data_IF_235803356704
#
_entry.id   IF_235803356704
#
_cell.length_a   1.000
_cell.length_b   1.000
_cell.length_c   1.000
_cell.angle_alpha   90.00
_cell.angle_beta   90.00
_cell.angle_gamma   90.00
#
_symmetry.space_group_name_H-M   'P 1'
#
loop_
_entity.id
_entity.type
_entity.pdbx_description
1 polymer ?
#
# COMPACT_ATOMS: atom_id res chain seq x y z
N UNK A 1 14.56 1.17 23.89
CA UNK A 1 13.57 1.70 22.86
C UNK A 1 11.83 2.14 22.97
N UNK A 2 11.39 1.42 24.20
CA UNK A 2 10.44 1.57 25.06
C UNK A 2 10.26 2.28 26.07
N UNK A 3 11.05 3.48 26.48
CA UNK A 3 11.06 4.29 27.82
C UNK A 3 10.66 5.21 27.38
N UNK A 4 10.26 6.21 28.64
CA UNK A 4 9.04 7.45 28.66
C UNK A 4 9.89 8.27 28.35
N UNK A 5 11.48 8.46 28.04
CA UNK A 5 12.22 9.61 27.64
C UNK A 5 12.25 9.19 26.66
N UNK A 6 12.20 8.28 25.79
CA UNK A 6 12.65 8.10 24.22
C UNK A 6 11.65 8.04 23.14
N UNK A 7 10.51 8.30 23.86
CA UNK A 7 9.45 7.94 22.81
C UNK A 7 9.07 9.46 21.87
N UNK A 8 9.33 10.54 22.50
CA UNK A 8 9.08 11.36 21.23
C UNK A 8 10.22 11.83 20.30
N UNK A 9 11.64 11.25 20.82
CA UNK A 9 12.59 10.91 19.67
C UNK A 9 12.05 10.10 18.90
N UNK A 10 11.84 9.10 18.97
CA UNK A 10 11.16 7.99 18.05
C UNK A 10 9.85 8.67 17.00
N UNK A 11 9.03 9.08 17.62
CA UNK A 11 8.41 10.03 16.43
C UNK A 11 9.15 11.14 15.94
N UNK A 12 9.86 12.00 16.34
CA UNK A 12 11.35 12.88 16.02
C UNK A 12 11.43 12.59 14.95
N UNK A 13 11.83 11.13 14.69
CA UNK A 13 12.92 10.60 13.78
C UNK A 13 12.44 10.49 12.55
N UNK A 14 10.84 10.46 12.28
CA UNK A 14 10.09 10.86 11.11
C UNK A 14 10.42 12.03 10.09
N UNK A 15 10.59 13.32 11.25
CA UNK A 15 11.23 14.13 10.42
C UNK A 15 11.97 14.32 9.35
N UNK A 16 13.18 13.44 9.79
CA UNK A 16 14.61 13.01 8.87
C UNK A 16 13.73 12.33 7.43
N UNK A 17 13.57 11.10 7.65
CA UNK A 17 12.78 11.08 5.81
C UNK A 17 12.15 12.16 5.10
N UNK A 18 11.36 12.90 5.94
CA UNK A 18 10.40 14.26 5.59
C UNK A 18 11.36 15.29 5.01
N UNK A 19 12.10 16.21 5.67
CA UNK A 19 13.14 16.95 5.12
C UNK A 19 14.01 16.08 4.52
N UNK A 20 14.58 15.06 3.74
CA UNK A 20 15.06 14.13 2.59
C UNK A 20 14.36 14.44 1.54
N UNK A 21 12.96 14.32 2.18
CA UNK A 21 11.44 14.08 1.12
C UNK A 21 11.49 15.11 0.06
N UNK A 22 11.60 16.46 1.39
CA UNK A 22 11.49 17.74 1.07
C UNK A 22 12.49 18.14 -0.18
N UNK A 23 13.95 17.57 -0.13
CA UNK A 23 15.01 18.58 -0.13
C UNK A 23 14.68 17.63 -1.65
N UNK A 24 14.55 16.44 -1.73
CA UNK A 24 14.43 15.51 -3.28
C UNK A 24 13.36 16.35 -4.02
N UNK A 25 12.58 16.29 -3.64
CA UNK A 25 11.48 17.16 -4.37
C UNK A 25 11.65 18.42 -5.07
N UNK A 26 12.40 19.42 -4.19
CA UNK A 26 13.05 20.54 -4.69
C UNK A 26 14.16 20.29 -6.16
N UNK A 27 14.64 18.91 -6.00
CA UNK A 27 15.52 18.59 -7.17
C UNK A 27 14.45 18.00 -8.21
N UNK A 28 13.45 17.66 -8.09
CA UNK A 28 12.55 16.60 -9.03
C UNK A 28 12.19 17.74 -10.20
N UNK A 29 12.05 17.71 -11.24
CA UNK A 29 11.53 18.49 -12.23
C UNK A 29 10.12 18.15 -12.08
N UNK A 30 9.00 19.38 -12.28
CA UNK A 30 7.55 19.04 -12.48
C UNK A 30 7.19 18.09 -13.42
N UNK A 31 6.08 17.05 -13.36
CA UNK A 31 5.67 16.29 -14.05
C UNK A 31 5.42 16.76 -15.58
N UNK A 32 5.98 16.13 -16.29
CA UNK A 32 5.96 16.30 -17.61
C UNK A 32 4.14 16.86 -18.29
N UNK A 33 3.56 15.98 -17.61
CA UNK A 33 2.22 15.76 -18.26
C UNK A 33 1.24 16.91 -17.43
N UNK A 34 1.87 16.93 -16.07
CA UNK A 34 1.37 18.32 -15.65
C UNK A 34 1.42 19.99 -15.99
N UNK A 35 2.51 19.77 -16.98
CA UNK A 35 3.39 21.24 -17.53
C UNK A 35 2.81 21.44 -18.75
N UNK A 36 2.40 19.86 -19.65
CA UNK A 36 1.58 20.13 -20.86
C UNK A 36 0.36 20.62 -20.54
N UNK A 37 -0.54 19.78 -19.77
CA UNK A 37 -2.20 20.16 -19.53
C UNK A 37 -2.49 21.30 -18.64
N UNK A 38 -1.68 21.59 -17.99
CA UNK A 38 -1.76 22.28 -16.95
C UNK A 38 -1.67 23.56 -17.08
N UNK A 39 -0.12 23.96 -16.76
CA UNK A 39 0.10 25.26 -17.35
C UNK A 39 -0.06 25.39 -18.85
N UNK A 40 0.17 24.72 -19.75
CA UNK A 40 0.03 24.48 -21.72
C UNK A 40 1.03 25.33 -22.03
N UNK A 41 2.74 25.07 -21.41
CA UNK A 41 3.59 24.99 -21.32
C UNK A 41 4.23 24.10 -22.52
N UNK A 42 4.22 23.85 -23.66
CA UNK A 42 4.59 23.02 -24.89
C UNK A 42 6.18 22.66 -24.43
N UNK A 43 7.47 23.69 -24.47
CA UNK A 43 8.45 23.71 -24.42
C UNK A 43 8.86 23.17 -23.72
N UNK A 44 8.59 23.34 -22.22
CA UNK A 44 8.45 23.26 -20.65
C UNK A 44 8.50 21.71 -20.49
N UNK A 45 7.00 21.28 -21.19
CA UNK A 45 6.40 20.13 -21.22
C UNK A 45 8.03 18.86 -21.61
N UNK A 46 8.02 19.13 -23.50
CA UNK A 46 8.94 18.67 -23.89
C UNK A 46 10.13 18.89 -23.45
N UNK A 47 10.82 19.20 -22.89
CA UNK A 47 11.82 19.47 -22.14
C UNK A 47 11.78 18.15 -20.86
N UNK A 48 11.37 18.90 -20.12
CA UNK A 48 10.70 17.77 -18.66
C UNK A 48 10.82 16.02 -19.29
N UNK A 49 10.07 15.74 -20.46
CA UNK A 49 10.00 14.41 -21.10
C UNK A 49 10.85 13.96 -21.68
N UNK A 50 12.00 14.98 -22.09
CA UNK A 50 13.30 14.61 -22.50
C UNK A 50 14.12 14.17 -21.27
N UNK A 51 13.92 14.67 -20.03
CA UNK A 51 15.09 14.88 -18.79
C UNK A 51 14.58 13.45 -18.34
N UNK A 52 13.67 12.79 -18.34
CA UNK A 52 12.47 11.72 -17.69
C UNK A 52 12.56 10.39 -18.61
N UNK A 53 12.84 10.90 -19.55
CA UNK A 53 13.03 9.90 -20.81
C UNK A 53 14.50 9.22 -21.19
N UNK A 54 15.47 10.41 -20.88
CA UNK A 54 16.90 9.92 -21.28
C UNK A 54 17.34 8.67 -20.61
N UNK A 55 16.71 7.70 -19.85
CA UNK A 55 16.98 6.24 -19.76
C UNK A 55 15.95 5.35 -21.30
N UNK A 56 15.34 5.79 -22.02
CA UNK A 56 14.76 4.90 -22.96
C UNK A 56 14.70 5.57 -23.96
N UNK A 57 14.51 5.14 -25.47
CA UNK A 57 14.31 5.57 -26.65
C UNK A 57 12.89 5.62 -26.96
N UNK A 58 12.22 5.74 -26.07
CA UNK A 58 10.65 6.37 -26.60
C UNK A 58 10.95 7.96 -27.21
N UNK A 59 9.99 7.58 -28.52
CA UNK A 59 10.07 9.15 -29.38
C UNK A 59 9.00 10.11 -28.44
N UNK A 60 9.88 11.29 -28.34
CA UNK A 60 9.34 11.89 -27.48
C UNK A 60 7.98 12.65 -28.09
N UNK A 61 7.82 12.77 -29.64
CA UNK A 61 7.00 13.08 -30.40
C UNK A 61 5.34 11.89 -30.12
N UNK A 62 5.85 10.95 -29.68
CA UNK A 62 4.60 9.85 -29.45
C UNK A 62 4.03 10.09 -28.03
N UNK A 63 4.90 10.49 -27.15
CA UNK A 63 4.33 10.81 -25.61
C UNK A 63 3.29 12.36 -25.68
N UNK A 64 3.97 12.95 -26.99
CA UNK A 64 3.25 14.16 -27.21
C UNK A 64 2.06 13.84 -27.32
N UNK A 65 2.39 13.46 -28.43
CA UNK A 65 0.50 12.86 -29.21
C UNK A 65 -0.43 12.42 -28.07
N UNK A 66 0.11 11.75 -27.06
CA UNK A 66 -0.91 11.03 -26.51
C UNK A 66 -1.27 12.04 -25.34
N UNK A 67 -0.58 12.96 -25.03
CA UNK A 67 -1.23 14.18 -24.40
C UNK A 67 -2.14 14.79 -25.46
N UNK A 68 -1.84 15.05 -26.35
CA UNK A 68 -2.59 15.66 -27.18
C UNK A 68 -4.09 15.26 -27.44
N UNK A 69 -4.18 13.74 -27.43
CA UNK A 69 -5.10 12.91 -27.81
C UNK A 69 -5.81 13.18 -25.98
N UNK A 70 -5.19 13.03 -25.26
CA UNK A 70 -6.00 13.06 -23.65
C UNK A 70 -6.66 14.52 -23.62
N UNK A 71 -6.18 15.90 -24.45
CA UNK A 71 -6.97 16.69 -24.33
C UNK A 71 -7.89 17.14 -24.83
N UNK A 72 -8.00 16.05 -26.44
CA UNK A 72 -9.38 16.05 -27.11
C UNK A 72 -10.73 15.50 -26.61
N UNK A 73 -10.38 14.22 -25.24
CA UNK A 73 -10.90 13.74 -25.30
C UNK A 73 -11.64 14.46 -23.61
N UNK A 74 -10.58 15.27 -23.27
CA UNK A 74 -10.75 15.54 -21.70
C UNK A 74 -11.34 17.04 -21.35
N UNK A 75 -12.86 17.14 -22.29
CA UNK A 75 -12.69 18.88 -22.60
C UNK A 75 -13.62 19.18 -20.99
N UNK A 76 -13.43 18.93 -20.27
CA UNK A 76 -14.42 18.59 -19.01
C UNK A 76 -13.62 18.42 -17.44
N UNK A 77 -13.90 19.79 -16.71
CA UNK A 77 -12.95 19.59 -14.88
C UNK A 77 -14.36 18.28 -14.59
N UNK A 78 -13.98 16.94 -14.28
CA UNK A 78 -14.54 15.77 -14.03
C UNK A 78 -14.90 16.22 -12.76
N UNK A 79 -16.09 16.54 -11.98
CA UNK A 79 -16.38 16.55 -10.67
C UNK A 79 -16.66 15.41 -9.93
N UNK A 80 -16.69 15.21 -8.93
CA UNK A 80 -16.69 14.32 -8.34
C UNK A 80 -17.66 13.40 -8.43
N UNK A 81 -18.67 14.11 -8.20
CA UNK A 81 -20.17 13.60 -8.98
C UNK A 81 -20.33 13.03 -10.11
N UNK A 82 -19.52 13.38 -11.60
CA UNK A 82 -19.44 12.98 -12.52
C UNK A 82 -19.04 11.36 -12.55
N UNK A 83 -18.06 11.11 -11.64
CA UNK A 83 -17.72 9.65 -11.55
C UNK A 83 -18.63 9.03 -11.22
N UNK A 84 -20.08 9.49 -10.58
CA UNK A 84 -20.61 8.61 -9.99
C UNK A 84 -22.58 8.56 -11.08
N UNK A 85 -21.81 9.46 -12.57
CA UNK A 85 -23.19 9.81 -13.70
C UNK A 85 -22.66 8.23 -14.81
N UNK A 86 -20.91 7.76 -14.88
CA UNK A 86 -20.65 7.34 -16.21
C UNK A 86 -20.61 5.71 -15.37
N UNK A 87 -21.46 4.93 -16.02
CA UNK A 87 -21.55 3.33 -15.63
C UNK A 87 -20.19 2.62 -15.38
N UNK A 88 -19.02 3.12 -15.86
CA UNK A 88 -17.84 2.41 -16.25
C UNK A 88 -17.18 2.98 -14.86
N UNK A 89 -17.23 4.03 -14.71
CA UNK A 89 -16.17 5.16 -13.53
C UNK A 89 -17.34 4.23 -12.50
N UNK A 90 -18.62 4.36 -11.95
CA UNK A 90 -19.02 3.66 -10.95
C UNK A 90 -18.64 1.82 -10.75
N UNK A 91 -18.46 1.56 -11.54
CA UNK A 91 -17.98 0.42 -11.38
C UNK A 91 -16.50 0.07 -10.77
N UNK A 92 -15.67 0.78 -11.65
CA UNK A 92 -14.32 0.72 -10.75
C UNK A 92 -14.26 1.34 -9.64
N UNK A 93 -15.03 2.73 -9.09
CA UNK A 93 -15.37 3.38 -7.87
C UNK A 93 -15.58 1.82 -7.13
N UNK A 94 -16.88 1.08 -7.10
CA UNK A 94 -17.02 -0.13 -6.33
C UNK A 94 -16.13 -0.81 -6.19
N UNK A 95 -15.17 -0.95 -6.97
CA UNK A 95 -13.97 -2.01 -6.99
C UNK A 95 -13.08 -1.56 -6.39
N UNK A 96 -12.83 -0.55 -6.55
CA UNK A 96 -11.69 0.49 -5.62
C UNK A 96 -12.08 0.06 -3.77
N UNK A 97 -13.47 0.53 -3.91
CA UNK A 97 -14.18 0.66 -2.62
C UNK A 97 -14.12 -0.55 -1.90
N UNK A 98 -14.65 -1.76 -2.85
CA UNK A 98 -14.58 -2.77 -2.08
C UNK A 98 -13.03 -3.68 -2.11
N UNK A 99 -12.34 -3.03 -3.13
CA UNK A 99 -10.70 -3.56 -2.57
C UNK A 99 -10.42 -3.11 -0.83
N UNK A 100 -10.46 -1.09 -0.88
CA UNK A 100 -10.23 -1.15 -0.10
C UNK A 100 -10.66 -0.97 1.75
N UNK A 101 -11.78 -1.68 1.22
CA UNK A 101 -12.65 -1.62 2.67
C UNK A 101 -12.36 -3.21 2.90
N UNK A 102 -12.10 -4.75 2.07
CA UNK A 102 -11.77 -5.23 2.56
C UNK A 102 -9.96 -5.46 2.80
N UNK A 103 -9.40 -4.46 2.38
CA UNK A 103 -7.99 -4.43 2.70
C UNK A 103 -7.99 -4.15 4.21
N UNK A 104 -9.06 -2.89 4.53
CA UNK A 104 -9.34 -2.56 6.44
C UNK A 104 -9.60 -3.53 7.18
N UNK A 105 -11.01 -4.02 6.44
CA UNK A 105 -11.56 -4.94 7.29
C UNK A 105 -10.87 -6.48 7.23
N UNK A 106 -9.56 -6.91 6.67
CA UNK A 106 -8.74 -8.07 7.25
C UNK A 106 -8.26 -7.86 8.49
N UNK A 107 -8.40 -6.38 9.24
CA UNK A 107 -7.95 -6.77 10.45
C UNK A 107 -6.19 -6.68 10.76
N UNK A 108 -5.23 -6.16 9.33
CA UNK A 108 -3.69 -6.31 9.19
C UNK A 108 -3.49 -4.99 10.09
N UNK A 109 -4.28 -3.93 9.90
CA UNK A 109 -4.00 -2.63 11.08
C UNK A 109 -3.97 -2.89 12.78
N UNK A 110 -5.12 -4.23 12.60
CA UNK A 110 -5.02 -4.37 14.28
C UNK A 110 -4.03 -5.13 14.84
N UNK A 111 -3.84 -6.46 13.79
CA UNK A 111 -2.39 -7.22 13.96
C UNK A 111 -1.17 -6.38 14.32
N UNK A 112 -0.96 -4.87 13.60
CA UNK A 112 0.49 -4.15 13.31
C UNK A 112 0.49 -3.54 14.79
N UNK A 113 -0.53 -2.86 14.60
CA UNK A 113 -0.60 -2.37 16.20
C UNK A 113 -0.84 -3.05 17.70
N UNK A 114 -1.09 -4.21 17.61
CA UNK A 114 -1.77 -4.91 19.36
C UNK A 114 -0.85 -6.25 19.05
N UNK A 115 -0.11 -6.06 17.68
CA UNK A 115 0.93 -7.41 18.14
C UNK A 115 1.60 -7.61 19.31
N UNK A 116 2.15 -6.95 19.81
CA UNK A 116 3.03 -7.01 21.03
C UNK A 116 2.36 -7.33 21.98
N UNK A 117 1.03 -7.02 22.20
CA UNK A 117 -0.35 -7.46 23.22
C UNK A 117 -0.47 -8.65 22.72
N UNK A 118 -0.87 -8.51 21.83
CA UNK A 118 -1.40 -10.16 21.10
C UNK A 118 -0.06 -11.46 21.75
N UNK A 119 1.16 -11.01 21.13
CA UNK A 119 2.05 -11.92 21.73
C UNK A 119 1.99 -12.18 22.99
N UNK A 120 2.34 -11.32 23.89
CA UNK A 120 2.28 -11.33 25.42
C UNK A 120 1.04 -11.79 25.59
N UNK A 121 0.13 -11.50 25.71
CA UNK A 121 -1.44 -12.33 25.96
C UNK A 121 -1.59 -13.61 26.30
N UNK A 122 -0.69 -14.11 24.81
CA UNK A 122 -0.33 -15.64 24.81
C UNK A 122 0.92 -16.48 25.77
N UNK A 123 1.05 -15.84 26.54
CA UNK A 123 2.16 -16.28 27.22
C UNK A 123 3.77 -16.24 26.77
N UNK A 124 3.86 -15.17 26.32
CA UNK A 124 5.19 -14.53 25.23
C UNK A 124 5.61 -13.67 26.62
N UNK A 125 7.22 -13.75 26.86
CA UNK A 125 8.16 -12.38 27.62
C UNK A 125 8.01 -11.61 26.79
N UNK A 126 8.05 -10.32 27.45
CA UNK A 126 8.02 -8.91 26.86
C UNK A 126 9.12 -8.62 25.89
N UNK A 127 10.00 -9.44 26.25
CA UNK A 127 11.01 -9.08 25.26
C UNK A 127 10.75 -10.00 23.99
N UNK A 128 10.54 -11.79 24.13
CA UNK A 128 10.24 -12.16 23.40
C UNK A 128 9.00 -11.98 22.46
N UNK A 129 8.12 -11.12 22.68
CA UNK A 129 6.86 -10.59 22.49
C UNK A 129 7.58 -9.48 21.37
N UNK A 130 8.54 -8.16 21.95
CA UNK A 130 8.91 -7.30 21.24
C UNK A 130 10.02 -8.39 19.78
N UNK A 131 10.43 -8.86 19.84
CA UNK A 131 11.37 -9.51 18.96
C UNK A 131 10.60 -10.81 18.19
N UNK A 132 9.63 -10.82 18.32
CA UNK A 132 8.35 -11.53 17.41
C UNK A 132 7.57 -10.48 16.35
N UNK A 133 7.33 -9.27 16.80
CA UNK A 133 6.79 -8.32 16.23
C UNK A 133 7.56 -7.67 15.48
N UNK A 134 8.84 -7.45 15.76
CA UNK A 134 9.76 -7.19 14.57
C UNK A 134 10.00 -8.02 13.70
N UNK A 135 10.22 -9.31 13.74
CA UNK A 135 10.12 -10.78 12.52
C UNK A 135 8.68 -10.46 11.77
N UNK A 136 7.76 -10.36 12.31
CA UNK A 136 6.69 -10.09 11.41
C UNK A 136 6.67 -8.96 10.42
N UNK A 137 7.21 -8.23 10.97
CA UNK A 137 7.26 -6.36 10.20
C UNK A 137 8.88 -7.27 9.06
N UNK A 138 9.78 -7.98 9.43
CA UNK A 138 10.54 -8.37 8.40
C UNK A 138 10.19 -9.08 7.16
N UNK A 139 9.14 -10.52 7.47
CA UNK A 139 8.69 -10.74 6.88
C UNK A 139 7.65 -10.08 5.98
N UNK A 140 6.75 -8.83 6.44
CA UNK A 140 5.87 -8.28 5.33
C UNK A 140 6.94 -7.53 5.01
N UNK A 141 7.96 -6.96 5.47
CA UNK A 141 8.96 -6.44 4.14
C UNK A 141 9.23 -7.18 3.22
N UNK A 142 9.88 -8.52 3.47
CA UNK A 142 10.29 -9.45 2.32
C UNK A 142 8.80 -9.56 1.21
N UNK A 143 7.84 -10.09 1.56
CA UNK A 143 6.59 -10.12 0.87
C UNK A 143 6.62 -8.94 0.23
N UNK A 144 6.49 -7.85 0.74
CA UNK A 144 6.19 -6.65 0.10
C UNK A 144 7.21 -6.31 -1.33
N UNK A 145 8.50 -7.16 -1.60
CA UNK A 145 9.36 -6.92 -2.22
C UNK A 145 9.12 -7.57 -3.09
N UNK A 146 8.75 -9.14 -2.53
CA UNK A 146 8.88 -9.98 -3.68
C UNK A 146 7.22 -9.81 -4.47
N UNK A 147 6.20 -9.66 -3.78
CA UNK A 147 5.28 -8.63 -4.33
C UNK A 147 5.22 -7.61 -5.84
N UNK A 148 6.25 -6.95 -5.31
CA UNK A 148 6.44 -5.78 -6.34
C UNK A 148 6.68 -6.59 -7.16
N UNK A 149 7.44 -7.87 -7.81
CA UNK A 149 8.45 -8.34 -8.78
C UNK A 149 6.79 -9.48 -9.42
N UNK A 150 5.72 -10.12 -8.65
CA UNK A 150 4.81 -10.59 -8.77
C UNK A 150 4.04 -9.93 -9.62
N UNK A 151 3.82 -8.75 -9.31
CA UNK A 151 2.52 -7.83 -9.55
C UNK A 151 2.59 -8.03 -11.06
N UNK A 152 3.66 -7.48 -11.37
CA UNK A 152 3.73 -7.14 -12.82
C UNK A 152 3.57 -8.77 -13.88
N UNK A 153 4.25 -9.76 -13.25
CA UNK A 153 3.69 -11.30 -14.22
C UNK A 153 2.28 -11.38 -13.68
N UNK A 154 1.43 -11.68 -12.45
CA UNK A 154 0.40 -12.27 -12.72
C UNK A 154 -1.01 -11.05 -12.72
N UNK A 155 -0.71 -10.37 -12.63
CA UNK A 155 -1.80 -8.47 -13.26
C UNK A 155 -2.46 -8.90 -11.76
N UNK A 156 -2.84 -7.53 -11.60
CA UNK A 156 -2.89 -6.37 -10.53
C UNK A 156 -4.67 -7.59 -10.03
N UNK A 157 -5.40 -7.39 -11.52
CA UNK A 157 -6.73 -7.99 -10.59
C UNK A 157 -6.87 -9.54 -10.22
N UNK A 158 -5.97 -10.30 -10.51
CA UNK A 158 -5.84 -11.85 -9.82
C UNK A 158 -4.82 -11.74 -8.59
N UNK A 159 -4.38 -11.06 -8.63
CA UNK A 159 -3.59 -10.94 -7.36
C UNK A 159 -4.10 -10.34 -6.30
N UNK A 160 -5.68 -9.48 -6.08
CA UNK A 160 -6.28 -8.86 -5.15
C UNK A 160 -7.10 -9.97 -4.79
N UNK A 161 -8.20 -10.47 -5.80
CA UNK A 161 -8.98 -11.87 -5.67
C UNK A 161 -8.24 -12.80 -4.70
N UNK A 162 -6.81 -13.42 -5.43
CA UNK A 162 -6.17 -14.18 -4.44
C UNK A 162 -5.99 -13.53 -3.16
N UNK A 163 -5.14 -12.59 -2.85
CA UNK A 163 -4.99 -11.97 -1.72
C UNK A 163 -6.30 -11.99 -0.59
N UNK A 164 -7.05 -11.65 -1.24
CA UNK A 164 -8.42 -11.33 -0.76
C UNK A 164 -8.66 -12.68 0.08
N UNK A 165 -8.86 -14.29 -0.55
CA UNK A 165 -9.41 -15.23 -0.22
C UNK A 165 -8.25 -16.13 0.19
N UNK A 166 -6.95 -16.00 0.34
CA UNK A 166 -5.96 -16.03 1.41
C UNK A 166 -6.51 -15.35 2.72
N UNK A 167 -6.72 -14.12 2.97
CA UNK A 167 -6.46 -13.39 4.09
C UNK A 167 -8.33 -14.29 4.73
N UNK A 168 -8.93 -14.20 4.25
CA UNK A 168 -10.19 -14.78 4.63
C UNK A 168 -9.61 -16.35 4.96
N UNK A 169 -9.34 -16.89 4.25
CA UNK A 169 -8.97 -18.21 4.95
C UNK A 169 -8.43 -18.37 6.19
N UNK A 170 -7.35 -17.60 6.05
CA UNK A 170 -6.06 -17.46 7.37
C UNK A 170 -7.20 -16.85 8.52
N UNK A 171 -7.94 -16.15 8.05
CA UNK A 171 -8.92 -15.64 9.86
C UNK A 171 -9.55 -16.25 9.99
N UNK A 172 -10.89 -17.03 8.97
CA UNK A 172 -11.11 -18.72 9.40
C UNK A 172 -10.57 -19.42 10.31
N UNK A 173 -9.52 -19.54 9.94
CA UNK A 173 -8.97 -20.91 10.31
C UNK A 173 -8.30 -20.10 11.69
N UNK A 174 -7.76 -19.18 12.38
CA UNK A 174 -7.51 -18.41 13.41
C UNK A 174 -9.27 -17.99 14.32
N UNK A 175 -9.99 -17.91 14.04
CA UNK A 175 -11.29 -17.79 14.65
C UNK A 175 -11.58 -19.19 14.90
N UNK A 176 -11.84 -20.28 14.35
CA UNK A 176 -12.00 -21.40 14.35
C UNK A 176 -10.98 -21.80 15.80
N UNK A 177 -9.69 -21.72 15.65
CA UNK A 177 -8.27 -22.29 16.71
C UNK A 177 -8.91 -21.55 17.60
N UNK A 178 -9.24 -20.10 17.63
CA UNK A 178 -9.59 -19.12 18.94
C UNK A 178 -11.18 -19.81 19.65
N UNK A 179 -12.23 -20.04 18.96
CA UNK A 179 -13.06 -20.87 19.38
C UNK A 179 -12.58 -22.16 19.98
N UNK A 180 -12.13 -23.13 19.39
CA UNK A 180 -11.66 -24.79 19.88
C UNK A 180 -10.55 -24.32 21.21
N UNK A 181 -9.67 -23.17 21.42
CA UNK A 181 -9.09 -22.94 22.45
C UNK A 181 -10.30 -22.67 23.96
N UNK A 182 -11.01 -21.79 23.27
CA UNK A 182 -12.30 -21.46 24.72
C UNK A 182 -13.02 -22.56 24.79
N UNK A 183 -13.09 -23.48 24.12
CA UNK A 183 -13.74 -24.85 24.38
C UNK A 183 -13.21 -25.96 24.78
N UNK A 184 -11.63 -25.91 24.50
CA UNK A 184 -11.38 -27.33 24.81
C UNK A 184 -9.61 -27.23 25.84
N UNK A 185 -9.93 -25.68 26.63
CA UNK A 185 -9.09 -25.08 27.30
C UNK A 185 -7.03 -25.66 26.93
N UNK A 186 -6.66 -25.89 26.07
CA UNK A 186 -5.91 -26.68 25.09
C UNK A 186 -4.86 -25.04 24.73
N UNK A 187 -3.55 -24.74 25.70
CA UNK A 187 -2.79 -23.44 25.04
C UNK A 187 -2.17 -23.50 24.08
N UNK A 188 -1.92 -25.18 23.62
CA UNK A 188 -0.79 -24.85 22.22
C UNK A 188 -1.82 -24.92 20.94
N UNK A 189 -2.84 -24.63 20.90
CA UNK A 189 -3.34 -24.13 19.81
C UNK A 189 -3.12 -23.18 19.37
N UNK A 190 -3.06 -21.64 20.58
CA UNK A 190 -2.68 -20.85 19.75
C UNK A 190 -1.74 -20.05 18.87
N UNK A 191 0.15 -21.25 19.02
CA UNK A 191 0.66 -21.12 18.36
C UNK A 191 0.51 -21.54 16.78
N UNK A 192 -0.78 -22.29 16.82
CA UNK A 192 -0.90 -22.96 15.07
C UNK A 192 -1.81 -21.83 14.71
N UNK A 193 -2.43 -21.43 15.63
CA UNK A 193 -3.31 -19.80 15.44
C UNK A 193 -2.44 -18.70 14.96
N UNK A 194 -1.61 -18.19 15.54
CA UNK A 194 -0.17 -17.46 15.17
C UNK A 194 0.42 -17.78 13.86
N UNK A 195 1.00 -19.24 13.49
CA UNK A 195 1.14 -19.54 12.23
C UNK A 195 0.40 -19.37 11.11
N UNK A 196 -0.86 -19.23 11.36
CA UNK A 196 -1.70 -19.05 9.88
C UNK A 196 -1.91 -17.44 9.49
N UNK A 197 -1.13 -16.57 10.51
CA UNK A 197 -1.53 -15.41 9.99
C UNK A 197 -0.14 -15.20 9.69
#
# INVERSE_FOLDING_TARGET
MNTDVLWPYFLGINVVPCVIGAICLFFRPESPRYLYLAKKDIASAASAVLKSLRSGSKDIHQELDEFAKELGVTSGKAGLLDILRVPHLRLALLIALAAHCGQQLSGMNGLLFYSVELFKSNGLSAAAANYATTGVGCVLLGVTIISVFVIDRVGRGVLLIRGLCVVLTCLLIFTLFMVFKEAAHMPWLVNVAMASI
#
